data_IF_629258028379
#
_entry.id   IF_629258028379
#
_cell.length_a   1.000
_cell.length_b   1.000
_cell.length_c   1.000
_cell.angle_alpha   90.00
_cell.angle_beta   90.00
_cell.angle_gamma   90.00
#
_symmetry.space_group_name_H-M   'P 1'
#
loop_
_entity.id
_entity.type
_entity.pdbx_description
1 polymer ?
#
# COMPACT_ATOMS: atom_id res chain seq x y z
N UNK A 1 -23.15 -25.31 18.30
CA UNK A 1 -24.90 -25.61 17.52
C UNK A 1 -24.28 -24.70 16.84
N UNK A 2 -24.61 -24.72 15.19
CA UNK A 2 -24.70 -23.92 14.25
C UNK A 2 -26.23 -23.16 13.95
N UNK A 3 -26.58 -21.98 14.61
CA UNK A 3 -28.07 -21.46 14.27
C UNK A 3 -28.22 -21.31 12.76
N UNK A 4 -28.97 -22.24 12.32
CA UNK A 4 -28.99 -21.87 10.78
C UNK A 4 -30.30 -20.27 10.59
N UNK A 5 -29.71 -19.88 9.97
CA UNK A 5 -30.32 -18.44 9.69
C UNK A 5 -31.15 -18.99 8.51
N UNK A 6 -32.13 -17.96 8.71
CA UNK A 6 -33.17 -17.97 7.60
C UNK A 6 -32.78 -16.81 6.69
N UNK A 7 -33.11 -16.69 5.05
CA UNK A 7 -33.25 -15.83 4.50
C UNK A 7 -34.40 -14.85 4.68
N UNK A 8 -33.93 -13.41 4.92
CA UNK A 8 -34.89 -12.82 4.93
C UNK A 8 -36.20 -12.00 4.02
N UNK A 9 -35.91 -12.60 2.88
CA UNK A 9 -36.48 -12.75 1.87
C UNK A 9 -37.19 -13.99 1.16
N UNK A 10 -36.95 -14.82 1.63
CA UNK A 10 -37.46 -16.26 1.16
C UNK A 10 -37.55 -17.00 2.25
N UNK A 11 -37.03 -16.79 3.41
CA UNK A 11 -37.41 -17.62 4.55
C UNK A 11 -37.11 -19.35 4.46
N UNK A 12 -36.15 -19.12 3.29
CA UNK A 12 -35.24 -20.40 3.21
C UNK A 12 -34.39 -20.69 4.22
N UNK A 13 -34.29 -21.82 4.73
CA UNK A 13 -32.93 -21.90 5.31
C UNK A 13 -31.35 -21.98 4.64
N UNK A 14 -30.44 -21.13 5.23
CA UNK A 14 -29.24 -20.94 4.60
C UNK A 14 -28.15 -21.48 5.48
N UNK A 15 -26.98 -21.45 4.50
CA UNK A 15 -25.78 -21.70 5.48
C UNK A 15 -25.18 -20.59 6.01
N UNK A 16 -24.95 -20.68 7.16
CA UNK A 16 -24.31 -19.27 7.88
C UNK A 16 -23.17 -18.86 6.81
N UNK A 17 -22.54 -19.53 5.94
CA UNK A 17 -21.22 -18.97 5.11
C UNK A 17 -21.45 -18.58 3.43
N UNK A 18 -23.20 -19.16 3.28
CA UNK A 18 -23.13 -18.51 2.06
C UNK A 18 -23.83 -17.14 2.11
N UNK A 19 -22.96 -16.79 0.97
CA UNK A 19 -22.62 -15.09 0.54
C UNK A 19 -24.11 -14.90 0.10
N UNK A 20 -24.68 -15.52 -1.25
CA UNK A 20 -26.24 -15.44 -1.48
C UNK A 20 -26.74 -16.30 -1.31
N UNK A 21 -28.43 -16.43 -1.33
CA UNK A 21 -29.01 -17.47 -1.28
C UNK A 21 -29.75 -18.05 -2.58
N UNK A 22 -29.40 -19.38 -2.22
CA UNK A 22 -29.49 -19.95 -3.82
C UNK A 22 -30.60 -20.21 -3.86
N UNK A 23 -31.80 -20.14 -3.18
CA UNK A 23 -33.21 -19.86 -3.57
C UNK A 23 -33.61 -18.42 -4.47
N UNK A 24 -32.99 -17.42 -3.66
CA UNK A 24 -33.72 -15.59 -4.13
C UNK A 24 -33.05 -15.16 -5.01
N UNK A 25 -31.35 -15.12 -4.64
CA UNK A 25 -30.61 -14.88 -4.77
C UNK A 25 -30.36 -13.34 -3.82
N UNK A 26 -30.72 -13.51 -2.81
CA UNK A 26 -30.62 -12.54 -2.03
C UNK A 26 -29.47 -12.44 -1.41
N UNK A 27 -29.09 -11.42 -0.97
CA UNK A 27 -27.48 -11.19 -0.80
C UNK A 27 -27.65 -11.42 0.84
N UNK A 28 -26.94 -12.31 1.36
CA UNK A 28 -27.15 -12.70 2.76
C UNK A 28 -25.89 -11.93 3.77
N UNK A 29 -24.74 -11.95 2.89
CA UNK A 29 -23.40 -11.14 3.52
C UNK A 29 -23.55 -9.90 2.79
N UNK A 30 -22.54 -9.27 3.01
CA UNK A 30 -22.17 -7.81 2.28
C UNK A 30 -21.06 -8.28 2.04
N UNK A 31 -20.54 -8.18 0.42
CA UNK A 31 -19.28 -8.94 -0.27
C UNK A 31 -18.47 -7.88 0.51
N UNK A 32 -17.28 -8.84 1.26
CA UNK A 32 -16.47 -7.89 1.60
C UNK A 32 -14.83 -8.03 0.10
N UNK A 33 -14.82 -6.28 -0.13
CA UNK A 33 -14.53 -5.96 -0.74
C UNK A 33 -13.88 -7.10 -1.68
N UNK A 34 -14.04 -6.98 -3.15
CA UNK A 34 -13.52 -7.38 -4.43
C UNK A 34 -12.83 -6.18 -4.42
N UNK A 35 -11.47 -6.22 -4.46
CA UNK A 35 -10.72 -4.94 -4.98
C UNK A 35 -10.44 -5.25 -6.21
N UNK A 36 -11.25 -5.04 -7.17
CA UNK A 36 -10.51 -5.44 -8.48
C UNK A 36 -9.60 -4.98 -8.61
N UNK A 37 -8.47 -6.14 -9.25
CA UNK A 37 -7.35 -5.78 -9.51
C UNK A 37 -6.96 -4.06 -9.86
N UNK A 38 -7.52 -4.04 -11.23
CA UNK A 38 -7.07 -2.48 -11.02
C UNK A 38 -7.12 -1.21 -10.27
N UNK A 39 -8.11 -1.83 -8.42
CA UNK A 39 -8.17 -0.68 -7.99
C UNK A 39 -6.62 -0.84 -6.81
N UNK A 40 -6.21 -1.91 -7.03
CA UNK A 40 -4.63 -2.44 -6.32
C UNK A 40 -3.62 -1.81 -7.13
N UNK A 41 -3.45 -2.13 -8.23
CA UNK A 41 -2.82 -1.35 -9.45
C UNK A 41 -3.10 0.08 -9.33
N UNK A 42 -3.86 1.11 -9.48
CA UNK A 42 -3.73 2.19 -8.80
C UNK A 42 -3.29 2.86 -8.20
N UNK A 43 -3.30 2.02 -6.48
CA UNK A 43 -2.65 2.47 -5.60
C UNK A 43 -1.53 2.28 -5.56
N UNK A 44 -0.76 1.49 -5.78
CA UNK A 44 0.76 1.28 -6.26
C UNK A 44 0.89 1.96 -7.31
N UNK A 45 0.41 2.04 -8.40
CA UNK A 45 0.96 3.22 -9.35
C UNK A 45 1.36 4.40 -8.74
N UNK A 46 0.30 5.31 -8.40
CA UNK A 46 0.20 6.26 -7.44
C UNK A 46 1.15 6.33 -6.40
N UNK A 47 1.35 5.30 -5.34
CA UNK A 47 2.65 5.09 -4.42
C UNK A 47 3.59 5.31 -5.07
N UNK A 48 3.78 5.17 -6.09
CA UNK A 48 5.26 4.74 -6.96
C UNK A 48 5.58 6.07 -7.50
N UNK A 49 4.84 6.78 -8.20
CA UNK A 49 4.72 8.07 -9.59
C UNK A 49 4.82 9.27 -8.36
N UNK A 50 4.22 9.32 -7.53
CA UNK A 50 4.30 10.60 -6.33
C UNK A 50 4.01 10.35 -5.01
N UNK A 51 5.71 9.82 -4.36
CA UNK A 51 5.95 9.85 -3.24
C UNK A 51 5.22 11.10 -2.12
N UNK A 52 5.46 12.48 -2.70
CA UNK A 52 4.56 13.24 -1.78
C UNK A 52 3.07 13.18 -1.81
N UNK A 53 2.38 12.65 -2.85
CA UNK A 53 1.00 12.85 -3.06
C UNK A 53 0.20 11.21 -2.28
N UNK A 54 0.87 10.20 -1.97
CA UNK A 54 0.83 8.97 -1.76
C UNK A 54 0.29 9.01 -0.38
N UNK A 55 0.96 9.99 0.64
CA UNK A 55 0.35 9.88 2.25
C UNK A 55 -1.18 10.59 2.43
N UNK A 56 -1.03 11.41 1.63
CA UNK A 56 -3.22 11.93 1.22
C UNK A 56 -4.01 10.96 1.62
N UNK A 57 -3.93 10.39 -0.29
CA UNK A 57 -4.14 9.22 -0.22
C UNK A 57 -4.13 7.65 0.55
N UNK A 58 -2.88 7.68 1.44
CA UNK A 58 -3.30 6.64 2.35
C UNK A 58 -3.76 6.43 3.92
N UNK A 59 -4.13 7.75 3.84
CA UNK A 59 -4.53 8.71 5.29
C UNK A 59 -5.98 8.30 5.33
N UNK A 60 -6.66 8.32 4.28
CA UNK A 60 -7.80 7.97 3.53
C UNK A 60 -8.27 6.95 3.53
N UNK A 61 -7.12 5.95 3.29
CA UNK A 61 -7.42 4.54 3.40
C UNK A 61 -7.49 3.79 4.72
N UNK A 62 -6.38 4.14 5.32
CA UNK A 62 -6.28 3.69 6.95
C UNK A 62 -7.78 3.92 7.56
N UNK A 63 -8.78 4.87 7.44
CA UNK A 63 -10.05 4.99 8.02
C UNK A 63 -11.04 3.94 7.45
N UNK A 64 -11.10 3.06 6.60
CA UNK A 64 -11.63 2.22 6.37
C UNK A 64 -11.49 1.03 7.50
N UNK A 65 -12.94 0.37 7.59
CA UNK A 65 -12.99 -0.65 8.72
C UNK A 65 -12.35 -2.15 8.24
N UNK A 66 -12.14 -2.37 7.30
CA UNK A 66 -11.60 -3.89 6.70
C UNK A 66 -9.80 -4.08 6.79
N UNK A 67 -9.85 -5.02 7.91
CA UNK A 67 -8.66 -5.22 7.87
C UNK A 67 -7.24 -5.50 6.90
N UNK A 68 -8.09 -5.66 6.02
CA UNK A 68 -7.44 -6.07 4.57
C UNK A 68 -6.59 -4.84 3.87
N UNK A 69 -7.56 -3.55 3.95
CA UNK A 69 -7.17 -2.41 3.60
C UNK A 69 -5.82 -1.82 4.37
N UNK A 70 -6.10 -2.29 5.95
CA UNK A 70 -4.96 -1.73 7.02
C UNK A 70 -3.71 -2.23 6.48
N UNK A 71 -3.85 -3.73 6.44
CA UNK A 71 -2.57 -4.05 5.89
C UNK A 71 -2.28 -3.78 4.93
N UNK A 72 -2.40 -3.41 3.72
CA UNK A 72 -2.09 -2.69 2.92
C UNK A 72 -1.12 -1.21 2.75
N UNK A 73 -1.95 -0.44 3.60
CA UNK A 73 -1.60 0.69 4.26
C UNK A 73 -0.67 0.87 4.97
N UNK A 74 -0.27 -0.41 5.75
CA UNK A 74 0.81 -0.15 6.55
C UNK A 74 1.90 -0.79 6.00
N UNK A 75 1.51 -1.64 4.71
CA UNK A 75 2.93 -1.83 3.72
C UNK A 75 3.60 -0.75 2.90
N UNK A 76 2.73 -0.02 2.51
CA UNK A 76 2.84 1.52 1.33
C UNK A 76 3.72 2.13 2.50
N UNK A 77 3.38 2.48 3.76
CA UNK A 77 4.28 3.54 4.75
C UNK A 77 5.45 2.81 4.91
N UNK A 78 5.83 1.80 4.89
CA UNK A 78 7.24 1.20 5.07
C UNK A 78 7.72 1.29 3.98
N UNK A 79 7.08 0.71 2.86
CA UNK A 79 7.95 1.03 1.41
C UNK A 79 8.51 2.21 1.05
N UNK A 80 7.42 3.50 1.90
CA UNK A 80 7.80 5.13 1.28
C UNK A 80 8.54 5.51 2.53
N UNK A 81 8.82 5.00 3.44
CA UNK A 81 9.75 5.21 4.60
C UNK A 81 11.07 4.89 4.03
N UNK A 82 11.40 3.42 3.60
CA UNK A 82 12.62 2.89 2.85
C UNK A 82 13.02 3.47 1.47
N UNK A 83 12.14 4.14 0.97
CA UNK A 83 12.31 4.20 -0.47
C UNK A 83 13.03 5.97 -0.24
N UNK A 84 12.53 6.71 0.77
CA UNK A 84 13.20 8.13 0.87
C UNK A 84 14.57 7.64 1.61
N UNK A 85 14.75 6.85 3.13
CA UNK A 85 15.44 6.34 3.49
C UNK A 85 17.09 6.21 2.32
N UNK A 86 16.88 5.27 1.44
CA UNK A 86 17.67 4.81 0.22
C UNK A 86 18.31 6.00 -0.23
N UNK A 87 17.00 6.90 -0.97
CA UNK A 87 17.41 8.17 -1.63
C UNK A 87 17.85 9.08 -0.99
N UNK A 88 18.32 9.34 0.17
CA UNK A 88 18.99 9.85 1.27
C UNK A 88 20.35 9.78 1.32
N UNK A 89 20.54 8.18 1.36
CA UNK A 89 21.62 7.63 1.72
C UNK A 89 22.52 8.12 0.21
N UNK A 90 21.99 7.44 -0.65
CA UNK A 90 22.52 7.56 -2.32
C UNK A 90 22.64 9.28 -2.85
N UNK A 91 22.24 10.15 -2.26
CA UNK A 91 22.50 12.01 -2.32
C UNK A 91 23.30 12.11 -1.52
N UNK A 92 23.53 11.27 -0.18
CA UNK A 92 24.85 11.93 0.61
C UNK A 92 25.95 11.17 0.16
N UNK A 93 25.81 9.74 -0.34
CA UNK A 93 27.12 9.07 -0.88
C UNK A 93 27.29 9.84 -2.19
N UNK A 94 26.68 10.70 -3.13
CA UNK A 94 27.22 11.00 -4.35
C UNK A 94 28.22 12.47 -3.78
N UNK A 95 27.46 12.99 -2.96
CA UNK A 95 28.25 13.92 -2.58
C UNK A 95 29.48 14.25 -1.63
N UNK A 96 29.69 12.85 -0.96
CA UNK A 96 30.35 12.03 -0.38
C UNK A 96 31.81 11.88 -1.56
N UNK A 97 31.59 11.52 -2.20
CA UNK A 97 32.47 10.85 -3.27
C UNK A 97 33.17 12.01 -4.65
N UNK A 98 31.76 13.18 -4.25
CA UNK A 98 32.16 14.34 -5.20
C UNK A 98 33.30 15.04 -4.58
N UNK A 99 33.24 15.19 -3.02
CA UNK A 99 33.97 16.07 -2.22
C UNK A 99 34.98 15.37 -2.06
N UNK A 100 35.61 14.48 -1.91
CA UNK A 100 36.53 13.31 -1.66
C UNK A 100 37.54 13.39 -3.00
N UNK A 101 37.03 13.23 -4.41
CA UNK A 101 37.71 13.71 -5.54
C UNK A 101 38.66 15.02 -5.79
N UNK A 102 36.94 15.95 -5.31
CA UNK A 102 37.86 17.47 -5.58
C UNK A 102 39.27 17.38 -4.43
N UNK A 103 39.04 17.31 -3.85
CA UNK A 103 40.13 17.04 -2.23
C UNK A 103 41.33 16.74 -2.86
N UNK A 104 41.53 15.17 -3.46
CA UNK A 104 42.48 14.74 -4.43
C UNK A 104 42.98 15.79 -5.29
N UNK A 105 42.17 15.91 -6.53
CA UNK A 105 42.36 16.83 -7.71
C UNK A 105 43.24 18.16 -7.26
N UNK A 106 42.76 18.99 -6.25
CA UNK A 106 43.34 19.83 -5.67
C UNK A 106 44.42 19.72 -5.30
N UNK A 107 44.83 18.90 -4.27
CA UNK A 107 46.39 18.89 -3.39
C UNK A 107 47.35 17.76 -4.64
N UNK A 108 46.44 17.51 -5.41
CA UNK A 108 47.54 17.20 -6.90
C UNK A 108 48.01 18.68 -7.65
N UNK A 109 47.31 19.45 -8.04
CA UNK A 109 47.61 20.73 -7.98
C UNK A 109 48.47 21.64 -7.55
N UNK A 110 48.44 21.63 -6.46
CA UNK A 110 49.28 22.29 -5.30
C UNK A 110 50.59 22.14 -5.22
N UNK A 111 50.85 20.78 -5.10
CA UNK A 111 52.22 19.92 -4.77
C UNK A 111 52.88 19.45 -6.59
N UNK A 112 52.24 20.12 -7.67
CA UNK A 112 53.30 19.50 -8.85
C UNK A 112 53.32 20.98 -9.25
N UNK A 113 53.91 22.29 -8.93
CA UNK A 113 54.24 23.52 -9.42
C UNK A 113 55.58 23.98 -8.55
#
# INVERSE_FOLDING_TARGET
MEVPLACPRCHTVVNPDDYFCANCGEKLKKPQFSLSHWKVITIYLVSFLLPPSGLYFGLKYLRQNDEKLKKVGKLAIVLTGVSLAITIIMTVLSIRLASEIIKSTTQDYLFNF
#
